data_IF_555020322433
#
_entry.id   IF_555020322433
#
_cell.length_a   1.000
_cell.length_b   1.000
_cell.length_c   1.000
_cell.angle_alpha   90.00
_cell.angle_beta   90.00
_cell.angle_gamma   90.00
#
_symmetry.space_group_name_H-M   'P 1'
#
loop_
_entity.id
_entity.type
_entity.pdbx_description
1 polymer ?
#
# COMPACT_ATOMS: atom_id res chain seq x y z
N UNK A 1 4.44 -17.23 17.51
CA UNK A 1 3.68 -16.36 17.83
C UNK A 1 2.80 -16.46 16.37
N UNK A 2 1.27 -17.17 16.25
CA UNK A 2 0.75 -17.24 15.68
C UNK A 2 -0.56 -15.86 15.23
N UNK A 3 -1.33 -15.71 16.73
CA UNK A 3 -1.98 -14.79 16.85
C UNK A 3 -1.80 -13.65 16.27
N UNK A 4 -0.51 -12.79 16.79
CA UNK A 4 -0.24 -11.61 16.67
C UNK A 4 -0.14 -11.72 14.83
N UNK A 5 0.44 -12.64 13.75
CA UNK A 5 0.70 -12.20 12.65
C UNK A 5 -0.58 -12.66 12.38
N UNK A 6 -1.30 -13.07 12.66
CA UNK A 6 -3.07 -13.27 11.80
C UNK A 6 -3.55 -12.06 12.57
N UNK A 7 -3.71 -11.23 13.17
CA UNK A 7 -4.29 -10.14 14.10
C UNK A 7 -3.75 -8.73 13.03
N UNK A 8 -2.46 -8.50 12.73
CA UNK A 8 -1.53 -7.48 12.04
C UNK A 8 -1.99 -7.97 10.49
N UNK A 9 -2.03 -8.79 10.08
CA UNK A 9 -2.85 -9.31 8.54
C UNK A 9 -4.46 -8.78 8.46
N UNK A 10 -5.26 -9.20 9.36
CA UNK A 10 -6.57 -9.14 9.76
C UNK A 10 -6.94 -7.62 9.68
N UNK A 11 -6.17 -6.83 10.03
CA UNK A 11 -6.18 -5.16 10.94
C UNK A 11 -6.21 -4.68 9.54
N UNK A 12 -4.77 -4.81 8.63
CA UNK A 12 -4.26 -4.01 7.44
C UNK A 12 -5.59 -4.62 6.52
N UNK A 13 -5.88 -5.53 6.80
CA UNK A 13 -6.71 -5.78 5.11
C UNK A 13 -8.23 -5.23 5.47
N UNK A 14 -8.41 -4.63 6.17
CA UNK A 14 -9.84 -4.41 6.60
C UNK A 14 -10.12 -3.07 5.52
N UNK A 15 -10.82 -3.01 4.43
CA UNK A 15 -11.18 -1.74 3.63
C UNK A 15 -11.88 -0.62 4.15
N UNK A 16 -12.73 -0.70 5.35
CA UNK A 16 -13.31 -0.15 6.23
C UNK A 16 -12.74 0.64 7.34
N UNK A 17 -11.55 0.65 7.43
CA UNK A 17 -10.58 1.36 8.13
C UNK A 17 -9.55 2.44 7.02
N UNK A 18 -9.62 1.84 6.43
CA UNK A 18 -8.43 2.77 5.27
C UNK A 18 -8.82 4.52 5.59
N UNK A 19 -10.08 4.79 5.23
CA UNK A 19 -10.41 5.91 5.62
C UNK A 19 -9.81 6.49 6.66
N UNK A 20 -10.37 5.66 7.72
CA UNK A 20 -9.62 6.36 8.95
C UNK A 20 -8.20 6.17 9.20
N UNK A 21 -7.10 5.87 9.26
CA UNK A 21 -6.06 5.89 8.73
C UNK A 21 -5.59 7.25 7.44
N UNK A 22 -6.28 7.39 7.02
CA UNK A 22 -5.73 8.52 5.65
C UNK A 22 -5.17 7.37 5.01
N UNK A 23 -5.32 5.85 4.64
CA UNK A 23 -4.86 4.79 3.71
C UNK A 23 -5.49 5.08 2.43
N UNK A 24 -5.26 5.55 1.27
CA UNK A 24 -5.97 5.70 0.04
C UNK A 24 -6.42 4.79 -0.71
N UNK A 25 -6.22 3.45 -0.48
CA UNK A 25 -6.36 2.22 -0.66
C UNK A 25 -5.10 1.56 -1.72
N UNK A 26 -5.66 0.08 -2.00
CA UNK A 26 -4.68 -0.65 -2.88
C UNK A 26 -4.17 -0.05 -4.47
N UNK A 27 -2.76 0.17 -4.27
CA UNK A 27 -1.85 0.63 -5.55
C UNK A 27 -2.18 -0.87 -6.57
N UNK A 28 -2.32 -2.24 -6.43
CA UNK A 28 -2.25 -2.80 -7.07
C UNK A 28 -3.54 -3.36 -7.86
N UNK A 29 -4.62 -2.95 -7.41
CA UNK A 29 -5.80 -2.39 -8.42
C UNK A 29 -5.83 -1.56 -9.47
N UNK A 30 -4.49 -0.61 -9.39
CA UNK A 30 -4.47 0.37 -10.31
C UNK A 30 -2.91 0.53 -11.07
N UNK A 31 -2.58 -0.87 -10.94
CA UNK A 31 -1.24 -1.29 -12.14
C UNK A 31 0.03 -0.58 -11.17
N UNK A 32 0.11 -0.59 -9.80
CA UNK A 32 1.29 0.12 -9.08
C UNK A 32 0.97 1.85 -8.83
N UNK A 33 2.29 2.38 -8.57
CA UNK A 33 2.49 3.56 -8.80
C UNK A 33 3.35 4.36 -9.30
N UNK A 34 3.76 3.35 -10.65
CA UNK A 34 5.34 3.57 -11.63
C UNK A 34 4.21 5.36 -12.65
N UNK A 35 3.04 4.81 -12.84
CA UNK A 35 2.24 5.96 -13.58
C UNK A 35 1.44 6.64 -12.80
N UNK A 36 1.26 6.99 -11.68
CA UNK A 36 0.43 7.55 -11.35
C UNK A 36 1.33 9.14 -10.17
N UNK A 37 2.32 9.36 -11.04
CA UNK A 37 3.26 10.72 -10.77
C UNK A 37 4.29 10.53 -9.59
N UNK A 38 4.62 9.05 -9.13
CA UNK A 38 5.76 8.81 -8.08
C UNK A 38 6.96 8.04 -8.96
N UNK A 39 6.79 8.72 -9.93
CA UNK A 39 8.13 7.94 -10.95
C UNK A 39 9.25 9.88 -11.02
N UNK A 40 8.90 10.58 -10.10
CA UNK A 40 10.11 11.52 -9.96
C UNK A 40 11.08 11.48 -9.29
N UNK A 41 11.33 10.16 -9.09
CA UNK A 41 12.61 10.04 -8.28
C UNK A 41 13.68 9.82 -8.77
N UNK A 42 14.77 10.52 -8.42
CA UNK A 42 15.91 10.74 -9.37
C UNK A 42 17.33 10.09 -8.87
N UNK A 43 16.84 9.14 -7.90
CA UNK A 43 18.20 8.61 -7.51
C UNK A 43 18.24 6.96 -8.01
N UNK A 44 17.43 6.80 -8.89
CA UNK A 44 17.20 5.37 -9.66
C UNK A 44 18.18 5.62 -11.11
N UNK A 45 18.89 4.39 -11.39
CA UNK A 45 19.35 4.42 -12.79
C UNK A 45 18.04 4.36 -13.45
N UNK A 46 18.05 5.30 -14.56
CA UNK A 46 17.28 5.21 -15.87
C UNK A 46 17.65 3.92 -16.67
N UNK A 47 16.48 3.44 -17.04
CA UNK A 47 16.78 2.12 -18.02
C UNK A 47 16.78 2.78 -19.38
#
# INVERSE_FOLDING_TARGET
QKIRGDLVVSLYNQKELWPRFGYEGSSAEHGGYINRGFADIDWLPKV
#
